data_IF_682291923640
#
_entry.id   IF_682291923640
#
_cell.length_a   1.000
_cell.length_b   1.000
_cell.length_c   1.000
_cell.angle_alpha   90.00
_cell.angle_beta   90.00
_cell.angle_gamma   90.00
#
_symmetry.space_group_name_H-M   'P 1'
#
loop_
_entity.id
_entity.type
_entity.pdbx_description
1 polymer ?
#
# COMPACT_ATOMS: atom_id res chain seq x y z
N UNK A 1 -1.52 7.14 -14.13
CA UNK A 1 -0.80 6.12 -13.62
C UNK A 1 0.00 5.22 -14.23
N UNK A 2 1.19 4.68 -14.53
CA UNK A 2 1.98 3.70 -15.23
C UNK A 2 1.48 2.22 -14.84
N UNK A 3 1.01 2.39 -13.41
CA UNK A 3 1.11 0.89 -13.09
C UNK A 3 -0.32 0.74 -13.00
N UNK A 4 -1.70 1.91 -13.62
CA UNK A 4 -2.81 1.33 -13.13
C UNK A 4 -3.58 -0.61 -13.69
N UNK A 5 -2.96 -0.78 -14.33
CA UNK A 5 -3.23 -2.16 -14.90
C UNK A 5 -3.33 -3.26 -13.69
N UNK A 6 -2.15 -3.09 -12.64
CA UNK A 6 -1.84 -4.34 -11.43
C UNK A 6 -2.80 -3.89 -10.44
N UNK A 7 -3.92 -3.15 -10.75
CA UNK A 7 -5.20 -2.93 -9.93
C UNK A 7 -5.92 -4.15 -10.00
N UNK A 8 -6.37 -4.82 -8.96
CA UNK A 8 -7.28 -6.22 -8.97
C UNK A 8 -6.34 -7.51 -8.80
N UNK A 9 -4.82 -7.30 -9.49
CA UNK A 9 -4.07 -8.49 -9.17
C UNK A 9 -3.56 -9.03 -7.99
N UNK A 10 -2.97 -10.12 -7.96
CA UNK A 10 -2.48 -10.67 -6.81
C UNK A 10 -0.70 -10.24 -6.94
N UNK A 11 -0.37 -9.89 -5.46
CA UNK A 11 0.72 -9.34 -5.32
C UNK A 11 1.81 -10.61 -4.62
N UNK A 12 3.00 -11.07 -5.02
CA UNK A 12 4.06 -12.03 -4.26
C UNK A 12 5.35 -11.34 -4.27
N UNK A 13 5.50 -12.13 -3.38
CA UNK A 13 7.36 -12.07 -3.05
C UNK A 13 8.21 -12.12 -4.15
N UNK A 14 9.65 -11.95 -3.96
CA UNK A 14 10.63 -12.29 -4.81
C UNK A 14 10.88 -14.09 -5.05
N UNK A 15 10.04 -14.48 -3.82
CA UNK A 15 10.45 -16.17 -3.64
C UNK A 15 9.23 -16.56 -3.60
N UNK A 16 8.20 -16.54 -4.60
CA UNK A 16 7.25 -16.71 -5.61
C UNK A 16 5.91 -16.73 -4.04
N UNK A 17 5.58 -15.95 -2.92
CA UNK A 17 4.94 -16.28 -1.90
C UNK A 17 4.18 -15.51 -1.73
N UNK A 18 2.43 -15.76 -1.71
CA UNK A 18 1.56 -14.43 -1.91
C UNK A 18 1.67 -13.41 -0.85
N UNK A 19 1.47 -12.42 -0.69
CA UNK A 19 1.73 -11.68 -0.12
C UNK A 19 0.03 -10.90 0.33
N UNK A 20 -0.45 -10.55 -0.71
CA UNK A 20 -2.16 -9.72 -0.51
C UNK A 20 -3.07 -9.66 -1.95
N UNK A 21 -3.71 -8.64 -1.81
CA UNK A 21 -4.04 -8.34 -2.87
C UNK A 21 -4.35 -7.28 -3.46
N UNK A 22 -3.72 -6.32 -4.58
CA UNK A 22 -3.64 -5.05 -5.12
C UNK A 22 -4.84 -4.60 -5.53
N UNK A 23 -4.88 -3.40 -4.40
CA UNK A 23 -6.49 -2.67 -4.07
C UNK A 23 -6.30 -1.63 -4.96
N UNK A 24 -5.27 -0.99 -4.80
CA UNK A 24 -5.00 0.22 -5.71
C UNK A 24 -3.87 1.16 -5.91
N UNK A 25 -3.71 2.12 -6.09
CA UNK A 25 -1.67 2.89 -6.11
C UNK A 25 -2.44 4.51 -6.46
N UNK A 26 -1.27 4.61 -5.25
CA UNK A 26 -1.33 6.08 -4.47
C UNK A 26 0.05 6.23 -4.82
N UNK A 27 0.29 7.72 -5.05
CA UNK A 27 1.22 8.32 -5.12
C UNK A 27 1.82 8.81 -3.22
N UNK A 28 3.02 7.92 -3.09
CA UNK A 28 3.22 8.78 -1.42
C UNK A 28 4.87 9.05 -1.42
N UNK A 29 5.63 9.70 -0.77
CA UNK A 29 6.83 9.35 -0.90
C UNK A 29 7.55 8.48 -0.36
N UNK A 30 8.84 8.35 -1.09
CA UNK A 30 9.11 6.99 -1.13
C UNK A 30 9.42 6.29 1.10
N UNK A 31 10.00 7.85 1.29
CA UNK A 31 9.43 7.89 2.89
C UNK A 31 8.83 7.98 3.86
N UNK A 32 7.72 7.28 3.02
CA UNK A 32 5.81 7.03 3.76
C UNK A 32 6.15 6.41 5.64
N UNK A 33 6.82 5.60 5.50
CA UNK A 33 7.29 4.88 6.89
C UNK A 33 8.00 5.71 7.77
N UNK A 34 8.87 6.98 7.37
CA UNK A 34 9.46 7.60 8.19
C UNK A 34 8.85 9.29 8.73
N UNK A 35 8.21 9.60 9.70
CA UNK A 35 8.06 11.55 10.35
C UNK A 35 9.35 11.98 9.70
N UNK A 36 10.49 11.40 9.60
CA UNK A 36 11.53 12.35 9.10
C UNK A 36 11.45 12.37 7.89
N UNK A 37 10.84 13.21 7.41
CA UNK A 37 10.71 14.12 5.97
C UNK A 37 12.59 14.49 5.97
N UNK A 38 13.24 13.15 5.23
CA UNK A 38 14.19 13.47 4.44
C UNK A 38 13.84 14.33 3.14
N UNK A 39 14.29 15.14 2.51
CA UNK A 39 14.52 16.04 1.26
C UNK A 39 13.93 15.66 0.35
N UNK A 40 14.05 14.44 -0.07
CA UNK A 40 13.39 14.51 -1.36
C UNK A 40 11.39 13.57 -1.14
N UNK A 41 11.27 14.61 -1.68
CA UNK A 41 9.62 15.08 -1.89
C UNK A 41 8.83 14.35 -3.32
N UNK A 42 9.97 13.80 -3.89
CA UNK A 42 9.63 12.84 -4.93
C UNK A 42 8.45 11.63 -4.31
N UNK A 43 7.11 12.09 -4.96
CA UNK A 43 5.89 11.43 -4.77
C UNK A 43 5.78 9.73 -5.97
N UNK A 44 6.39 8.71 -5.48
CA UNK A 44 6.55 7.62 -6.31
C UNK A 44 5.25 7.20 -6.18
N UNK A 45 4.69 6.17 -7.29
CA UNK A 45 3.63 5.13 -7.20
C UNK A 45 3.83 4.02 -6.23
N UNK A 46 2.93 3.82 -5.25
CA UNK A 46 3.05 2.96 -4.22
C UNK A 46 1.99 1.83 -4.21
N UNK A 47 1.81 0.65 -5.02
CA UNK A 47 0.73 -0.07 -5.04
C UNK A 47 0.38 -0.57 -3.33
N UNK A 48 -1.03 -0.65 -3.64
CA UNK A 48 -1.61 -1.16 -2.13
C UNK A 48 -1.79 -2.10 -2.09
N UNK A 49 -1.36 -3.19 -1.44
CA UNK A 49 -1.56 -4.32 -1.13
C UNK A 49 -2.54 -4.49 0.10
N UNK A 50 -3.73 -5.44 0.06
CA UNK A 50 -4.48 -5.79 0.72
C UNK A 50 -3.67 -6.93 1.35
N UNK A 51 -4.14 -6.85 2.74
CA UNK A 51 -3.79 -8.20 3.91
C UNK A 51 -4.51 -8.30 4.52
N UNK A 52 -5.22 -9.39 4.59
CA UNK A 52 -6.39 -10.01 5.72
C UNK A 52 -5.38 -10.83 6.69
N UNK A 53 -6.02 -10.32 7.86
CA UNK A 53 -5.11 -10.57 8.94
C UNK A 53 -6.50 -11.25 9.96
N UNK A 54 -6.58 -13.04 10.39
CA UNK A 54 -7.47 -12.93 11.38
C UNK A 54 -7.74 -12.08 12.69
N UNK A 55 -9.01 -12.32 12.67
CA UNK A 55 -9.57 -11.72 13.76
C UNK A 55 -8.87 -9.85 14.02
N UNK A 56 -8.33 -9.07 13.16
CA UNK A 56 -7.84 -7.90 12.97
C UNK A 56 -8.76 -7.36 11.87
N UNK A 57 -8.52 -5.47 11.84
CA UNK A 57 -9.23 -5.40 10.66
C UNK A 57 -7.91 -5.45 9.28
N UNK A 58 -8.59 -5.18 7.93
CA UNK A 58 -8.25 -5.51 6.79
C UNK A 58 -6.97 -4.39 7.01
N UNK A 59 -5.73 -4.66 6.12
CA UNK A 59 -4.76 -3.26 6.40
C UNK A 59 -4.11 -3.16 4.77
N UNK A 60 -4.37 -2.27 4.02
CA UNK A 60 -3.48 -1.71 3.02
C UNK A 60 -2.21 -1.75 3.12
N UNK A 61 -1.41 -2.32 2.72
CA UNK A 61 0.85 -2.10 2.43
C UNK A 61 0.64 -1.29 1.52
N UNK A 62 1.31 -0.29 1.77
CA UNK A 62 1.79 0.59 0.14
C UNK A 62 3.05 -0.22 0.41
N UNK A 63 3.68 -0.25 -1.30
CA UNK A 63 5.11 -0.98 -1.95
C UNK A 63 5.11 -0.05 -2.71
N UNK A 64 6.14 0.15 -2.79
CA UNK A 64 7.08 0.57 -4.52
C UNK A 64 6.38 0.06 -5.01
N UNK A 65 6.07 0.45 -6.33
CA UNK A 65 5.81 0.00 -7.84
C UNK A 65 6.92 -0.04 -8.61
N UNK A 66 7.78 0.49 -8.11
CA UNK A 66 9.45 0.30 -8.82
C UNK A 66 10.01 -0.92 -8.45
N UNK A 67 9.51 -1.85 -7.08
CA UNK A 67 9.74 -3.02 -6.77
C UNK A 67 9.06 -4.23 -7.55
N UNK A 68 8.13 -3.71 -9.08
CA UNK A 68 7.66 -4.90 -9.51
C UNK A 68 9.05 -5.82 -10.55
N UNK A 69 8.92 -7.08 -9.88
CA UNK A 69 9.99 -7.55 -11.02
C UNK A 69 9.91 -8.18 -12.41
N UNK A 70 8.25 -8.62 -11.93
CA UNK A 70 7.65 -9.28 -12.97
C UNK A 70 6.19 -9.80 -13.03
N UNK A 71 5.58 -9.51 -14.13
CA UNK A 71 4.00 -9.68 -14.33
C UNK A 71 3.87 -10.89 -14.42
N UNK A 72 2.77 -12.05 -14.34
CA UNK A 72 2.41 -13.45 -15.19
C UNK A 72 0.82 -13.44 -14.56
N UNK A 73 -0.20 -13.10 -15.88
CA UNK A 73 -1.26 -13.38 -15.86
C UNK A 73 -2.05 -12.39 -14.50
N UNK A 74 -2.44 -13.23 -13.28
CA UNK A 74 -3.27 -12.28 -12.44
C UNK A 74 -1.87 -12.16 -11.50
N UNK A 75 -1.09 -12.36 -11.36
CA UNK A 75 0.07 -12.28 -10.51
C UNK A 75 0.53 -11.05 -10.71
N UNK A 76 1.49 -10.72 -9.44
CA UNK A 76 2.68 -9.77 -9.91
C UNK A 76 3.45 -9.92 -8.78
N UNK A 77 4.71 -10.04 -9.08
CA UNK A 77 5.88 -10.42 -8.46
C UNK A 77 6.75 -9.35 -7.72
N UNK A 78 7.23 -8.65 -6.67
CA UNK A 78 7.67 -7.92 -6.43
C UNK A 78 9.06 -8.27 -5.76
N UNK A 79 10.12 -7.38 -5.79
CA UNK A 79 11.10 -7.26 -5.32
C UNK A 79 10.97 -6.58 -3.36
N UNK A 80 11.01 -7.39 -2.81
CA UNK A 80 10.65 -7.69 -1.79
C UNK A 80 10.54 -8.99 -0.72
N UNK A 81 11.38 -9.05 0.36
CA UNK A 81 10.82 -10.58 1.03
C UNK A 81 9.96 -10.50 1.53
N UNK A 82 9.27 -11.73 2.39
CA UNK A 82 8.36 -11.76 3.27
C UNK A 82 8.46 -11.26 4.76
N UNK A 83 9.46 -11.06 4.55
CA UNK A 83 10.24 -10.51 5.96
C UNK A 83 9.97 -9.11 5.97
N UNK A 84 10.35 -8.57 5.33
CA UNK A 84 10.48 -6.96 5.22
C UNK A 84 8.92 -6.91 4.94
N UNK A 85 8.47 -7.70 4.12
CA UNK A 85 6.63 -7.46 3.73
C UNK A 85 5.89 -7.20 5.29
N UNK A 86 6.17 -8.41 6.37
CA UNK A 86 5.61 -8.56 7.58
C UNK A 86 5.93 -7.74 8.34
N UNK A 87 7.31 -7.01 8.40
CA UNK A 87 7.62 -5.55 9.41
C UNK A 87 7.04 -4.67 8.99
N UNK A 88 6.89 -4.84 7.39
CA UNK A 88 5.90 -2.97 6.88
C UNK A 88 4.61 -3.35 7.30
N UNK A 89 4.30 -4.94 7.10
CA UNK A 89 2.47 -5.25 8.17
C UNK A 89 2.83 -4.85 9.29
N UNK A 90 3.73 -5.62 10.43
CA UNK A 90 3.32 -5.01 11.69
C UNK A 90 3.87 -3.58 12.10
N UNK A 91 4.52 -2.74 11.51
CA UNK A 91 4.51 -1.77 11.64
C UNK A 91 3.70 -0.61 11.21
N UNK A 92 3.24 -1.40 10.13
CA UNK A 92 1.74 -0.57 9.24
C UNK A 92 0.67 0.31 10.13
N UNK A 93 0.36 1.60 10.82
CA UNK A 93 0.04 1.60 12.08
C UNK A 93 -1.16 1.73 11.45
N UNK A 94 -1.85 2.56 10.23
CA UNK A 94 -2.78 3.13 9.87
C UNK A 94 -2.64 3.33 7.99
N UNK A 95 -2.78 2.54 7.12
CA UNK A 95 -3.03 2.14 5.89
C UNK A 95 -4.38 1.83 5.80
N UNK A 96 -5.20 2.14 6.64
CA UNK A 96 -6.84 1.18 6.46
C UNK A 96 -7.09 1.85 5.22
N UNK A 97 -7.56 0.23 4.47
CA UNK A 97 -8.54 0.48 3.30
C UNK A 97 -9.69 -0.14 3.68
N UNK A 98 -11.05 0.58 3.14
CA UNK A 98 -12.16 0.50 3.79
C UNK A 98 -12.77 -0.68 3.38
N UNK A 99 -14.01 -0.83 4.45
CA UNK A 99 -14.21 -2.02 4.69
C UNK A 99 -15.74 -1.76 3.56
N UNK A 100 -15.97 -3.03 2.38
CA UNK A 100 -17.09 -3.43 1.60
C UNK A 100 -17.54 -3.06 2.69
N UNK A 101 -18.75 -1.76 2.33
CA UNK A 101 -20.48 -1.84 2.32
C UNK A 101 -20.99 -0.82 3.41
N UNK A 102 -20.09 -0.64 3.96
CA UNK A 102 -20.75 0.48 5.53
C UNK A 102 -20.01 1.91 5.24
N UNK A 103 -21.14 2.56 4.72
CA UNK A 103 -20.88 4.27 4.19
C UNK A 103 -20.19 5.33 5.43
N UNK A 104 -20.50 4.89 6.67
CA UNK A 104 -20.21 5.36 7.48
C UNK A 104 -18.86 5.45 8.16
N UNK A 105 -18.34 4.56 7.56
CA UNK A 105 -16.90 3.78 7.26
C UNK A 105 -15.76 4.54 6.66
N UNK A 106 -16.49 4.57 5.48
CA UNK A 106 -15.95 5.21 4.37
C UNK A 106 -15.98 7.02 3.96
N UNK A 107 -16.77 7.27 5.19
CA UNK A 107 -16.42 9.10 5.67
C UNK A 107 -15.45 9.25 5.99
N UNK A 108 -15.75 8.43 7.11
CA UNK A 108 -14.12 8.45 8.17
C UNK A 108 -12.93 8.12 7.74
N UNK A 109 -13.14 7.16 6.77
CA UNK A 109 -11.73 7.18 5.55
C UNK A 109 -11.26 8.17 4.81
N UNK A 110 -12.28 8.87 4.32
CA UNK A 110 -11.84 10.10 3.31
C UNK A 110 -11.54 11.02 4.15
N UNK A 111 -11.55 11.15 5.87
CA UNK A 111 -11.75 12.40 6.58
C UNK A 111 -9.74 11.69 6.82
N UNK A 112 -9.91 10.81 7.19
CA UNK A 112 -8.34 10.20 7.69
C UNK A 112 -7.14 10.60 6.75
N UNK A 113 -7.65 10.08 5.58
CA UNK A 113 -6.65 10.29 4.51
C UNK A 113 -7.04 11.22 3.86
N UNK A 114 -8.12 12.60 3.96
CA UNK A 114 -7.37 13.84 3.79
C UNK A 114 -6.24 14.63 5.03
N UNK A 115 -6.58 14.20 5.94
CA UNK A 115 -6.23 14.39 7.30
C UNK A 115 -4.72 13.84 6.95
N UNK A 116 -4.30 13.01 6.65
CA UNK A 116 -2.91 12.52 6.28
C UNK A 116 -2.33 13.32 5.26
N UNK A 117 -3.28 13.36 4.37
CA UNK A 117 -2.53 14.26 2.90
C UNK A 117 -2.29 15.66 3.27
N UNK A 118 -3.11 16.34 4.29
CA UNK A 118 -3.09 17.66 4.70
C UNK A 118 -1.85 18.14 5.61
N UNK A 119 -1.17 17.02 5.97
CA UNK A 119 -0.17 16.59 6.68
C UNK A 119 0.75 16.86 5.33
N UNK A 120 1.15 16.53 4.82
CA UNK A 120 1.85 15.96 3.67
C UNK A 120 1.82 17.87 2.47
N UNK A 121 1.01 18.16 2.08
CA UNK A 121 0.70 18.84 1.71
C UNK A 121 0.74 20.30 1.80
N UNK A 122 1.35 20.24 3.05
CA UNK A 122 1.56 22.38 3.39
C UNK A 122 3.23 22.08 2.76
N UNK A 123 3.18 22.49 2.15
CA UNK A 123 4.13 23.52 1.10
C UNK A 123 4.18 23.80 -0.47
#
# INVERSE_FOLDING_TARGET
MKYSHLVGKLAGDKDSQKLGKIIGIEKLPRDWKSEKNNRDDRLIEHLIILVHRLFKKDIGVPVDAEKVIKEDGNFVWLDISKEEFKDSVKNAKDIILAPKGNPQHEEQWKVRWRNFNRKYDRR
#
